data_IF_975450181559
#
_entry.id   IF_975450181559
#
_cell.length_a   1.000
_cell.length_b   1.000
_cell.length_c   1.000
_cell.angle_alpha   90.00
_cell.angle_beta   90.00
_cell.angle_gamma   90.00
#
_symmetry.space_group_name_H-M   'P 1'
#
loop_
_entity.id
_entity.type
_entity.pdbx_description
1 polymer ?
#
# COMPACT_ATOMS: atom_id res chain seq x y z
N UNK A 1 -20.18 22.01 13.00
CA UNK A 1 -20.63 22.03 15.03
C UNK A 1 -20.61 20.60 15.40
N UNK A 2 -19.47 20.37 16.16
CA UNK A 2 -19.99 18.75 16.78
C UNK A 2 -20.70 19.42 18.35
N UNK A 3 -21.73 18.34 18.56
CA UNK A 3 -22.87 18.78 18.99
C UNK A 3 -22.41 17.35 20.63
N UNK A 4 -22.68 18.57 21.33
CA UNK A 4 -21.75 17.19 22.90
C UNK A 4 -22.94 16.29 23.42
N UNK A 5 -22.62 15.34 23.47
CA UNK A 5 -23.46 14.14 23.56
C UNK A 5 -24.34 14.70 24.53
N UNK A 6 -25.91 14.55 24.42
CA UNK A 6 -26.91 14.55 25.50
C UNK A 6 -26.85 13.63 26.43
N UNK A 7 -27.22 14.28 27.40
CA UNK A 7 -27.33 13.48 28.84
C UNK A 7 -28.46 12.10 28.91
N UNK A 8 -28.14 11.19 28.44
CA UNK A 8 -28.91 9.40 28.26
C UNK A 8 -27.36 8.43 28.46
N UNK A 9 -28.08 7.51 28.21
CA UNK A 9 -26.92 6.67 28.54
C UNK A 9 -25.79 7.00 27.19
N UNK A 10 -24.55 7.38 27.37
CA UNK A 10 -23.82 7.46 26.53
C UNK A 10 -23.11 6.18 26.08
N UNK A 11 -22.72 5.82 24.78
CA UNK A 11 -21.85 4.77 24.13
C UNK A 11 -20.27 4.83 25.15
N UNK A 12 -20.24 3.62 25.57
CA UNK A 12 -18.96 3.37 26.65
C UNK A 12 -18.98 3.73 27.86
N UNK A 13 -20.42 4.05 28.28
CA UNK A 13 -21.08 4.08 29.80
C UNK A 13 -20.45 2.90 30.91
N UNK A 14 -20.90 1.89 30.29
CA UNK A 14 -20.73 0.70 31.16
C UNK A 14 -20.79 -0.65 30.33
N UNK A 15 -20.53 -1.52 31.06
CA UNK A 15 -19.93 -3.17 30.80
C UNK A 15 -21.50 -3.38 29.26
N UNK A 16 -22.60 -2.87 29.84
CA UNK A 16 -23.83 -3.20 29.18
C UNK A 16 -24.09 -2.47 28.03
N UNK A 17 -23.23 -1.43 27.92
CA UNK A 17 -23.37 -0.28 26.94
C UNK A 17 -21.94 0.02 26.23
N UNK A 18 -21.21 -0.95 25.72
CA UNK A 18 -19.56 -0.84 25.46
C UNK A 18 -19.75 0.26 24.28
N UNK A 19 -18.17 0.30 23.85
CA UNK A 19 -18.12 1.50 22.67
C UNK A 19 -18.03 0.23 21.52
N UNK A 20 -18.96 -0.12 20.70
CA UNK A 20 -19.05 -0.98 19.57
C UNK A 20 -18.05 -0.76 18.40
N UNK A 21 -17.17 -1.27 18.26
CA UNK A 21 -16.10 -1.14 17.12
C UNK A 21 -16.69 -1.83 15.46
N UNK A 22 -17.71 -1.16 14.96
CA UNK A 22 -18.41 -2.24 13.88
C UNK A 22 -17.07 -2.32 12.72
N UNK A 23 -16.73 -3.41 12.42
CA UNK A 23 -15.88 -3.89 11.28
C UNK A 23 -14.81 -4.11 11.48
N UNK A 24 -14.19 -4.30 12.88
CA UNK A 24 -12.84 -3.96 13.35
C UNK A 24 -13.20 -6.04 14.24
N UNK A 25 -11.94 -6.51 13.45
CA UNK A 25 -12.57 -7.82 14.41
C UNK A 25 -11.47 -7.65 15.81
N UNK A 26 -11.46 -8.62 17.28
CA UNK A 26 -10.69 -8.96 18.28
C UNK A 26 -9.78 -8.73 17.86
N UNK A 27 -9.04 -9.41 17.29
CA UNK A 27 -7.69 -10.11 16.86
C UNK A 27 -6.83 -8.73 16.19
N UNK A 28 -7.30 -7.70 15.10
CA UNK A 28 -7.45 -6.70 14.84
C UNK A 28 -6.71 -5.75 15.51
N UNK A 29 -7.60 -5.33 16.49
CA UNK A 29 -7.83 -4.35 17.74
C UNK A 29 -6.90 -4.82 18.40
N UNK A 30 -6.71 -5.96 18.85
CA UNK A 30 -5.61 -6.56 19.87
C UNK A 30 -4.02 -6.22 19.42
N UNK A 31 -4.03 -6.60 18.03
CA UNK A 31 -2.38 -5.71 17.67
C UNK A 31 -2.59 -4.73 17.41
N UNK A 32 -3.29 -4.00 16.99
CA UNK A 32 -2.74 -2.82 16.93
C UNK A 32 -2.57 -1.89 18.36
N UNK A 33 -3.40 -2.30 19.44
CA UNK A 33 -3.51 -2.19 20.99
C UNK A 33 -1.91 -2.76 21.71
N UNK A 34 -1.45 -4.06 20.74
CA UNK A 34 0.00 -4.28 21.26
C UNK A 34 1.55 -3.17 20.52
N UNK A 35 0.82 -2.60 19.70
CA UNK A 35 2.01 -1.65 19.18
C UNK A 35 1.80 -0.44 19.88
N UNK A 36 0.52 -0.12 19.69
CA UNK A 36 0.12 1.51 20.48
C UNK A 36 0.62 1.22 21.73
N UNK A 37 0.83 0.70 22.43
CA UNK A 37 0.84 0.33 23.81
C UNK A 37 1.98 -0.10 24.88
N UNK A 38 2.52 -1.35 23.95
CA UNK A 38 4.11 -1.90 24.16
C UNK A 38 4.58 -1.52 23.31
N UNK A 39 4.21 -0.41 22.30
CA UNK A 39 5.70 -0.90 21.27
C UNK A 39 5.98 -2.05 20.40
N UNK A 40 5.42 -3.50 20.59
CA UNK A 40 5.72 -4.25 19.98
C UNK A 40 4.63 -5.21 20.00
N UNK A 41 5.36 -6.70 19.22
CA UNK A 41 4.46 -8.06 19.46
C UNK A 41 5.08 -9.04 20.23
N UNK A 42 4.27 -9.21 21.24
CA UNK A 42 4.35 -10.59 21.95
C UNK A 42 5.00 -11.85 21.53
N UNK A 43 6.17 -12.70 21.57
CA UNK A 43 7.14 -13.34 20.72
C UNK A 43 5.80 -14.51 21.15
N UNK A 44 5.20 -14.89 21.92
CA UNK A 44 3.98 -15.84 22.49
C UNK A 44 2.71 -16.56 21.01
N UNK A 45 2.49 -15.34 20.58
CA UNK A 45 1.69 -15.62 19.41
C UNK A 45 1.94 -14.41 17.73
N UNK A 46 3.38 -15.57 17.68
CA UNK A 46 4.16 -15.28 16.14
C UNK A 46 3.00 -15.85 15.22
N UNK A 47 2.56 -14.66 14.08
CA UNK A 47 1.52 -14.87 13.35
C UNK A 47 2.16 -15.51 12.12
N UNK A 48 1.30 -16.61 11.37
CA UNK A 48 1.81 -17.38 10.30
C UNK A 48 2.35 -16.24 8.89
N UNK A 49 1.83 -14.92 8.82
CA UNK A 49 2.64 -13.54 8.08
C UNK A 49 3.01 -12.45 8.19
N UNK A 50 4.30 -11.85 7.96
CA UNK A 50 4.33 -10.48 8.54
C UNK A 50 3.56 -9.73 7.83
N UNK A 51 2.13 -9.92 6.74
CA UNK A 51 1.44 -9.19 6.92
C UNK A 51 0.20 -9.23 7.90
N UNK A 52 0.37 -10.63 8.19
CA UNK A 52 -1.23 -10.82 9.29
C UNK A 52 -1.20 -10.16 10.46
N UNK A 53 0.64 -9.70 10.84
CA UNK A 53 1.22 -9.25 11.73
C UNK A 53 0.58 -7.79 11.58
N UNK A 54 1.04 -7.32 10.48
CA UNK A 54 1.36 -5.55 10.66
C UNK A 54 0.09 -5.11 9.67
N UNK A 55 -0.72 -5.56 8.83
CA UNK A 55 -1.45 -5.58 8.33
C UNK A 55 -2.80 -4.59 9.06
N UNK A 56 -3.44 -5.30 9.93
CA UNK A 56 -4.01 -5.11 10.89
C UNK A 56 -4.06 -3.57 11.72
N UNK A 57 -2.32 -3.08 11.77
CA UNK A 57 -2.15 -2.10 12.63
C UNK A 57 -2.03 -0.85 11.22
N UNK A 58 -1.69 -1.25 10.41
CA UNK A 58 -1.50 -0.14 8.89
C UNK A 58 -3.33 0.36 9.04
N UNK A 59 -4.21 -0.49 9.09
CA UNK A 59 -5.74 -0.36 8.53
C UNK A 59 -5.98 0.38 9.49
N UNK A 60 -6.21 0.23 10.52
CA UNK A 60 -6.43 1.18 12.15
C UNK A 60 -6.09 2.15 12.60
N UNK A 61 -4.30 2.34 12.26
CA UNK A 61 -3.36 3.29 12.40
C UNK A 61 -4.16 4.15 10.72
N UNK A 62 -4.18 3.78 9.58
CA UNK A 62 -4.67 4.67 8.76
C UNK A 62 -6.44 5.06 9.03
N UNK A 63 -7.13 4.09 9.36
CA UNK A 63 -8.64 4.78 10.06
C UNK A 63 -8.55 5.68 11.32
N UNK A 64 -7.88 5.51 12.11
CA UNK A 64 -8.03 6.27 12.93
C UNK A 64 -6.79 8.06 12.76
N UNK A 65 -6.18 7.52 11.73
CA UNK A 65 -5.43 9.17 11.61
C UNK A 65 -4.01 8.93 12.82
N UNK A 66 -3.65 7.84 12.89
CA UNK A 66 -2.37 7.47 13.61
C UNK A 66 -1.16 7.60 12.76
N UNK A 67 -1.05 8.59 12.23
CA UNK A 67 0.15 8.69 11.47
C UNK A 67 1.59 8.01 11.60
N UNK A 68 2.19 8.05 12.90
CA UNK A 68 3.22 7.61 13.44
C UNK A 68 3.14 6.16 13.66
N UNK A 69 1.96 5.47 14.01
CA UNK A 69 2.21 4.43 14.32
C UNK A 69 1.79 3.51 12.62
N UNK A 70 0.81 3.93 11.99
CA UNK A 70 0.98 4.21 10.67
C UNK A 70 2.10 3.76 9.85
N UNK A 71 2.99 4.88 10.00
CA UNK A 71 4.58 4.83 9.22
C UNK A 71 5.25 3.75 9.47
N UNK A 72 5.53 3.32 11.28
CA UNK A 72 6.47 2.33 11.90
C UNK A 72 5.49 0.73 11.22
N UNK A 73 4.07 0.72 10.83
CA UNK A 73 4.02 -0.61 11.10
C UNK A 73 4.30 -0.41 9.05
N UNK A 74 3.92 0.09 8.17
CA UNK A 74 4.61 0.15 7.32
C UNK A 74 6.13 -0.27 6.52
N UNK A 75 7.09 0.62 7.86
CA UNK A 75 8.14 0.05 7.84
C UNK A 75 8.22 -0.96 8.04
N UNK A 76 7.42 -1.73 8.99
CA UNK A 76 7.52 -3.16 9.23
C UNK A 76 7.14 -4.21 8.02
N UNK A 77 6.48 -4.07 7.28
CA UNK A 77 6.26 -4.45 6.32
C UNK A 77 6.56 -4.45 4.79
N UNK A 78 7.81 -4.63 4.87
CA UNK A 78 8.83 -4.97 3.39
C UNK A 78 7.80 -5.35 2.05
N UNK A 79 7.92 -4.86 1.25
CA UNK A 79 7.19 -4.94 -0.30
C UNK A 79 7.51 -6.69 -0.73
N UNK A 80 9.21 -7.27 -0.31
CA UNK A 80 9.66 -8.44 -0.49
C UNK A 80 8.95 -9.15 0.14
N UNK A 81 8.84 -9.24 1.53
CA UNK A 81 8.60 -10.24 2.46
C UNK A 81 6.88 -10.47 2.67
N UNK A 82 6.01 -9.30 1.00
CA UNK A 82 4.82 -10.16 1.42
C UNK A 82 4.35 -10.37 0.36
N UNK A 83 3.52 -12.07 0.16
CA UNK A 83 3.17 -12.78 -0.49
C UNK A 83 1.68 -12.82 -0.90
N UNK A 84 1.34 -11.80 -1.49
CA UNK A 84 -0.14 -11.52 -2.15
C UNK A 84 -0.04 -11.30 -4.06
N UNK A 85 -0.72 -11.25 -4.28
CA UNK A 85 -0.95 -11.13 -5.61
C UNK A 85 -0.66 -9.69 -6.15
N UNK A 86 0.34 -9.20 -6.68
CA UNK A 86 0.20 -8.01 -7.45
C UNK A 86 -0.44 -6.99 -7.49
N UNK A 87 -1.69 -7.25 -7.80
CA UNK A 87 -3.14 -6.77 -8.08
C UNK A 87 -3.10 -5.97 -6.55
N UNK A 88 -3.28 -6.84 -6.12
CA UNK A 88 -4.01 -6.87 -4.22
C UNK A 88 -3.03 -5.88 -3.62
N UNK A 89 -1.39 -5.72 -3.98
CA UNK A 89 -0.41 -5.18 -3.39
C UNK A 89 -0.91 -3.91 -3.92
N UNK A 90 -1.03 -3.31 -4.75
CA UNK A 90 -1.57 -1.93 -5.83
C UNK A 90 -2.98 -1.42 -5.22
N UNK A 91 -4.00 -2.19 -4.83
CA UNK A 91 -4.84 -1.46 -3.87
C UNK A 91 -4.90 -1.38 -2.63
N UNK A 92 -4.36 -2.21 -2.03
CA UNK A 92 -3.68 -2.12 -0.83
C UNK A 92 -3.07 -0.86 -0.44
N UNK A 93 -2.12 -0.62 -1.14
CA UNK A 93 -1.10 0.40 -1.39
C UNK A 93 -1.68 1.72 -1.64
N UNK A 94 -2.52 1.84 -2.24
CA UNK A 94 -3.39 3.11 -2.67
C UNK A 94 -4.41 3.39 -1.50
N UNK A 95 -4.64 2.31 -1.29
CA UNK A 95 -6.24 2.38 -0.06
C UNK A 95 -5.88 2.82 1.37
N UNK A 96 -4.42 1.91 1.97
CA UNK A 96 -4.16 2.51 3.01
C UNK A 96 -2.64 2.93 2.80
N UNK A 97 -2.54 3.66 1.82
CA UNK A 97 -1.20 5.02 1.56
C UNK A 97 0.26 4.07 2.06
N UNK A 98 0.24 3.06 1.46
CA UNK A 98 1.44 2.50 1.41
C UNK A 98 2.45 2.47 0.10
N UNK A 99 3.05 4.20 0.39
CA UNK A 99 3.92 4.66 -0.71
C UNK A 99 5.20 3.80 -1.37
N UNK A 100 5.63 2.96 -0.36
CA UNK A 100 6.47 2.27 -1.17
C UNK A 100 6.69 0.92 -1.72
N UNK A 101 5.35 0.54 -1.72
CA UNK A 101 4.69 -0.68 -2.34
C UNK A 101 4.12 -0.13 -3.36
N UNK A 102 3.57 0.87 -4.23
CA UNK A 102 3.04 1.45 -4.99
C UNK A 102 3.60 1.42 -6.21
N UNK A 103 4.85 1.50 -6.29
CA UNK A 103 5.74 1.56 -7.64
C UNK A 103 6.35 -0.14 -8.08
N UNK A 104 6.84 -0.44 -7.17
CA UNK A 104 7.12 -2.13 -7.44
C UNK A 104 6.24 -3.17 -7.58
N UNK A 105 4.93 -2.60 -6.74
CA UNK A 105 3.56 -3.08 -7.07
C UNK A 105 2.90 -3.21 -8.93
N UNK A 106 2.75 -1.91 -9.46
CA UNK A 106 2.86 -1.62 -10.40
C UNK A 106 3.50 -2.06 -11.31
N UNK A 107 4.93 -1.91 -11.02
CA UNK A 107 5.85 -2.59 -12.23
C UNK A 107 6.19 -3.90 -11.92
N UNK A 108 5.41 -4.51 -10.58
CA UNK A 108 5.32 -6.08 -10.94
C UNK A 108 4.08 -6.64 -11.92
N UNK A 109 3.05 -5.89 -11.58
CA UNK A 109 1.63 -6.04 -12.15
C UNK A 109 1.88 -5.61 -14.09
N UNK A 110 2.67 -4.51 -14.04
CA UNK A 110 2.96 -4.44 -15.79
C UNK A 110 3.46 -4.94 -16.49
N UNK A 111 4.52 -5.88 -15.09
CA UNK A 111 5.39 -7.20 -16.53
C UNK A 111 4.91 -8.66 -17.08
N UNK A 112 3.41 -8.36 -15.82
CA UNK A 112 2.53 -9.92 -15.97
C UNK A 112 2.37 -9.95 -17.36
N UNK A 113 2.53 -11.09 -17.33
CA UNK A 113 1.93 -11.77 -19.23
C UNK A 113 0.32 -11.37 -19.32
N UNK A 114 -0.17 -12.29 -18.66
CA UNK A 114 -1.28 -12.27 -18.05
C UNK A 114 -2.09 -11.03 -18.68
N UNK A 115 -3.00 -10.68 -19.00
CA UNK A 115 -4.06 -9.51 -19.12
C UNK A 115 -4.52 -9.19 -17.78
N UNK A 116 -5.31 -8.18 -17.89
CA UNK A 116 -5.78 -7.48 -16.28
C UNK A 116 -7.33 -8.23 -16.47
N UNK A 117 -7.35 -9.32 -15.81
CA UNK A 117 -8.68 -9.80 -15.57
C UNK A 117 -10.11 -9.12 -14.49
N UNK A 118 -11.33 -9.72 -14.51
CA UNK A 118 -12.35 -9.25 -13.75
C UNK A 118 -11.90 -9.28 -12.41
N UNK A 119 -11.22 -10.14 -11.78
CA UNK A 119 -10.87 -9.98 -10.52
C UNK A 119 -9.94 -8.86 -9.81
N UNK A 120 -8.85 -8.90 -10.99
CA UNK A 120 -8.11 -7.40 -11.03
C UNK A 120 -8.96 -5.54 -11.21
N UNK A 121 -9.62 -6.04 -11.65
CA UNK A 121 -10.86 -4.90 -11.84
C UNK A 121 -11.34 -4.44 -10.49
N UNK A 122 -11.82 -6.00 -9.86
CA UNK A 122 -13.04 -5.48 -8.73
C UNK A 122 -11.78 -5.27 -7.71
N UNK A 123 -10.45 -5.61 -7.34
CA UNK A 123 -9.43 -4.91 -6.16
C UNK A 123 -9.17 -3.61 -6.80
N UNK A 124 -8.47 -3.27 -8.05
CA UNK A 124 -8.00 -2.09 -8.13
C UNK A 124 -9.53 -1.03 -8.43
N UNK A 125 -10.08 -1.27 -8.48
CA UNK A 125 -11.54 -0.57 -9.28
C UNK A 125 -10.59 0.08 -10.89
N UNK A 126 -11.99 0.88 -11.65
CA UNK A 126 -11.83 1.24 -12.54
C UNK A 126 -10.31 2.25 -13.08
N UNK A 127 -10.56 2.93 -12.19
CA UNK A 127 -9.31 4.55 -12.34
C UNK A 127 -7.91 3.92 -12.49
N UNK A 128 -7.54 2.74 -11.29
CA UNK A 128 -6.59 2.20 -11.30
C UNK A 128 -6.03 0.97 -12.14
N UNK A 129 -7.23 0.27 -12.77
CA UNK A 129 -7.09 -0.48 -14.00
C UNK A 129 -6.69 0.02 -15.14
N UNK A 130 -7.21 1.46 -14.68
CA UNK A 130 -6.72 2.15 -16.28
C UNK A 130 -5.36 2.89 -16.53
N UNK A 131 -5.29 3.48 -15.27
CA UNK A 131 -3.84 3.84 -14.94
C UNK A 131 -2.57 2.93 -15.33
N UNK A 132 -2.61 1.51 -14.64
CA UNK A 132 -2.03 0.21 -15.18
C UNK A 132 -2.10 -0.33 -16.47
N UNK A 133 -2.83 -0.30 -17.15
CA UNK A 133 -3.40 -0.31 -18.34
C UNK A 133 -2.73 0.62 -19.21
N UNK A 134 -2.06 1.30 -19.00
CA UNK A 134 -1.99 2.92 -19.63
C UNK A 134 0.49 2.52 -19.31
N UNK A 135 0.25 2.17 -18.35
CA UNK A 135 1.81 1.82 -18.08
C UNK A 135 2.16 0.39 -19.05
N UNK A 136 0.83 -0.62 -18.68
CA UNK A 136 1.50 -1.62 -19.56
C UNK A 136 1.26 -1.40 -21.34
N UNK A 137 0.93 -0.90 -21.85
CA UNK A 137 0.81 -0.48 -23.47
C UNK A 137 1.83 0.46 -23.49
N UNK A 138 2.80 1.27 -22.70
CA UNK A 138 3.90 2.28 -22.73
C UNK A 138 4.98 1.57 -23.50
N UNK A 139 4.48 0.19 -23.95
CA UNK A 139 6.15 -0.77 -24.62
C UNK A 139 6.61 0.14 -25.83
N UNK A 140 7.88 0.94 -25.73
CA UNK A 140 8.26 1.22 -27.05
C UNK A 140 9.22 0.06 -27.66
N UNK A 141 9.08 0.12 -28.76
CA UNK A 141 9.76 -1.15 -29.85
C UNK A 141 11.26 -0.28 -29.84
N UNK A 142 12.18 -0.24 -29.01
CA UNK A 142 13.48 0.04 -29.51
C UNK A 142 13.83 -0.45 -30.82
N UNK A 143 14.07 0.96 -31.81
CA UNK A 143 14.12 0.97 -32.83
C UNK A 143 15.94 0.65 -33.19
N UNK A 144 16.20 -0.57 -33.31
CA UNK A 144 17.38 -1.25 -33.28
C UNK A 144 17.54 -0.97 -35.06
N UNK A 145 18.78 -0.54 -35.14
CA UNK A 145 19.06 0.49 -37.02
C UNK A 145 19.39 -0.97 -37.98
N UNK A 146 18.76 -2.15 -37.22
CA UNK A 146 17.77 -2.71 -38.44
C UNK A 146 16.83 -2.10 -39.37
N UNK A 147 17.52 -2.79 -40.62
CA UNK A 147 16.57 -2.13 -42.01
C UNK A 147 15.23 -2.99 -42.45
N UNK A 148 14.84 -3.06 -41.38
CA UNK A 148 13.28 -4.06 -41.50
C UNK A 148 12.36 -3.27 -40.65
N UNK A 149 10.59 -3.02 -41.58
CA UNK A 149 9.64 -2.69 -40.98
C UNK A 149 9.44 -4.00 -39.96
N UNK A 150 8.92 -3.36 -38.60
CA UNK A 150 9.27 -4.40 -37.22
C UNK A 150 7.27 -4.88 -37.63
N UNK A 151 7.04 -6.47 -37.69
CA UNK A 151 6.30 -6.90 -38.22
C UNK A 151 5.52 -7.04 -36.63
N UNK A 152 4.31 -6.63 -36.81
CA UNK A 152 3.83 -6.80 -35.01
C UNK A 152 2.74 -8.35 -35.48
N UNK A 153 2.49 -9.11 -34.69
CA UNK A 153 1.68 -10.39 -34.85
C UNK A 153 1.03 -10.50 -33.25
N UNK A 154 0.20 -10.84 -33.77
CA UNK A 154 -0.93 -11.03 -32.14
C UNK A 154 -0.12 -12.21 -31.48
N UNK A 155 0.42 -12.20 -30.28
CA UNK A 155 1.01 -13.15 -29.78
C UNK A 155 1.33 -12.42 -27.98
N UNK A 156 1.55 -13.74 -27.55
CA UNK A 156 2.14 -13.24 -25.81
C UNK A 156 3.09 -12.58 -25.47
N UNK A 157 2.50 -11.26 -24.72
CA UNK A 157 3.56 -10.18 -24.28
C UNK A 157 4.35 -10.60 -23.40
N UNK A 158 5.88 -10.51 -23.44
CA UNK A 158 7.34 -10.18 -22.92
C UNK A 158 7.65 -9.00 -22.77
N UNK A 159 7.54 -8.62 -21.26
CA UNK A 159 7.82 -7.28 -20.50
C UNK A 159 8.59 -8.11 -19.31
N UNK A 160 8.98 -8.87 -19.15
CA UNK A 160 9.67 -9.44 -17.96
C UNK A 160 11.19 -8.96 -17.32
N UNK A 161 11.53 -8.51 -18.59
CA UNK A 161 12.84 -7.21 -18.44
C UNK A 161 12.62 -5.93 -18.40
N UNK A 162 11.30 -5.53 -18.86
CA UNK A 162 10.94 -4.20 -18.64
C UNK A 162 10.72 -3.11 -17.79
N UNK A 163 11.30 -2.32 -17.42
CA UNK A 163 11.37 -1.78 -16.22
C UNK A 163 10.44 0.27 -16.63
N UNK A 164 9.24 -0.35 -15.72
CA UNK A 164 8.39 1.04 -16.31
C UNK A 164 8.76 1.93 -15.63
N UNK A 165 9.16 2.00 -14.40
CA UNK A 165 9.50 3.08 -13.40
C UNK A 165 9.18 4.66 -13.41
N UNK A 166 9.70 5.32 -15.16
CA UNK A 166 9.37 6.13 -15.37
C UNK A 166 8.40 6.69 -15.53
N UNK A 167 7.59 5.79 -16.21
CA UNK A 167 6.26 5.74 -17.01
C UNK A 167 4.88 5.62 -15.45
N UNK A 168 5.57 4.69 -14.52
CA UNK A 168 4.73 4.55 -13.24
C UNK A 168 4.91 5.86 -12.96
N UNK A 169 6.18 6.59 -12.76
CA UNK A 169 6.25 7.78 -11.89
C UNK A 169 5.51 9.15 -12.66
N UNK A 170 5.48 9.17 -13.74
CA UNK A 170 4.49 10.34 -15.01
C UNK A 170 3.37 9.57 -14.22
N UNK A 171 2.68 8.95 -14.68
CA UNK A 171 1.23 7.94 -14.52
C UNK A 171 0.40 8.41 -12.89
N UNK A 172 1.09 8.26 -12.03
CA UNK A 172 0.83 8.02 -10.53
C UNK A 172 1.47 9.26 -10.10
N UNK A 173 2.11 10.22 -11.05
CA UNK A 173 2.24 11.07 -10.29
C UNK A 173 3.42 11.31 -8.71
N UNK A 174 4.02 10.54 -9.07
CA UNK A 174 5.07 10.01 -7.69
C UNK A 174 6.29 11.02 -8.16
N UNK A 175 6.39 12.19 -7.37
CA UNK A 175 7.58 12.53 -6.83
C UNK A 175 8.74 11.68 -6.54
N UNK A 176 9.55 11.75 -6.89
CA UNK A 176 11.07 11.29 -5.83
C UNK A 176 11.32 12.18 -4.72
N UNK A 177 10.69 11.75 -3.91
CA UNK A 177 11.18 12.49 -2.43
C UNK A 177 12.30 12.29 -1.97
N UNK A 178 13.56 12.48 -2.58
CA UNK A 178 14.96 13.26 -1.97
C UNK A 178 14.83 13.57 -0.44
N UNK A 179 14.90 12.44 0.14
CA UNK A 179 15.00 12.68 1.92
C UNK A 179 16.23 13.02 1.89
N UNK A 180 16.48 14.76 1.83
CA UNK A 180 17.51 15.45 2.31
C UNK A 180 17.84 15.28 3.36
N UNK A 181 18.81 15.04 3.86
CA UNK A 181 19.37 14.72 5.17
C UNK A 181 19.11 16.04 6.05
N UNK A 182 18.35 16.01 7.22
CA UNK A 182 18.41 17.10 8.26
C UNK A 182 19.77 17.25 8.72
N UNK A 183 20.16 18.70 8.31
CA UNK A 183 21.75 18.87 8.47
C UNK A 183 21.20 19.53 9.89
N UNK A 184 21.86 18.51 10.76
CA UNK A 184 21.58 19.34 12.46
C UNK A 184 22.41 20.29 12.18
N UNK A 185 21.65 21.52 12.81
CA UNK A 185 22.14 22.81 13.29
C UNK A 185 22.90 22.35 14.82
N UNK A 186 24.05 22.35 14.74
CA UNK A 186 24.72 22.94 16.19
C UNK A 186 24.74 23.75 15.70
N UNK A 187 23.76 24.54 17.10
CA UNK A 187 23.76 25.78 17.68
C UNK A 187 24.61 26.14 18.79
N UNK A 188 25.69 25.92 18.98
CA UNK A 188 26.24 25.83 20.38
C UNK A 188 26.56 27.97 20.52
N UNK A 189 25.81 28.21 21.86
CA UNK A 189 26.18 29.31 21.77
C UNK A 189 25.43 29.67 23.62
N UNK A 190 26.60 29.17 24.22
CA UNK A 190 26.36 30.19 26.30
C UNK A 190 25.73 29.95 26.95
#
# INVERSE_FOLDING_TARGET
MFSLPVAGEAEGSCDSNPIRLEGITKTEFKRFLQVLLLGAFEEAAAPDSVFDMWFPVVKLARMWEFDAIHKRAVQNMPYERISRPSAEKVGLAVHYDIQPWLLPAVNELARRKEPLENDDLAVLGPELALKVAAVRESLAVSRSHYKGTPRLTSGLRDASMVDFTSVIKSVFQLSDKVCAPETGDEESGI
#
